data_IF_759662188024
#
_entry.id   IF_759662188024
#
_cell.length_a   1.000
_cell.length_b   1.000
_cell.length_c   1.000
_cell.angle_alpha   90.00
_cell.angle_beta   90.00
_cell.angle_gamma   90.00
#
_symmetry.space_group_name_H-M   'P 1'
#
loop_
_entity.id
_entity.type
_entity.pdbx_description
1 polymer ?
#
# COMPACT_ATOMS: atom_id res chain seq x y z
N UNK A 1 19.63 -10.91 -1.53
CA UNK A 1 19.58 -10.54 -1.29
C UNK A 1 19.88 -10.29 -0.62
N UNK A 2 20.05 -10.14 0.20
CA UNK A 2 20.36 -9.70 0.48
C UNK A 2 20.38 -8.35 0.98
N UNK A 3 20.79 -7.44 0.15
CA UNK A 3 20.33 -6.46 0.19
C UNK A 3 19.00 -6.09 1.03
N UNK A 4 18.01 -6.46 0.79
CA UNK A 4 17.08 -6.43 1.15
C UNK A 4 17.06 -6.64 2.18
N UNK A 5 16.27 -5.86 3.26
CA UNK A 5 16.37 -6.85 4.81
C UNK A 5 14.87 -7.58 4.60
N UNK A 6 14.12 -8.52 5.60
CA UNK A 6 13.32 -8.84 5.56
C UNK A 6 11.88 -7.97 5.25
N UNK A 7 12.16 -7.02 5.49
CA UNK A 7 11.01 -5.66 5.68
C UNK A 7 10.72 -4.97 4.28
N UNK A 8 11.88 -4.82 4.05
CA UNK A 8 11.43 -4.47 2.51
C UNK A 8 11.02 -6.01 1.69
N UNK A 9 11.77 -6.90 1.88
CA UNK A 9 10.88 -7.65 1.05
C UNK A 9 9.49 -8.25 1.31
N UNK A 10 9.18 -8.20 2.67
CA UNK A 10 7.67 -8.26 3.12
C UNK A 10 7.10 -6.95 2.50
N UNK A 11 7.53 -5.83 2.27
CA UNK A 11 6.66 -4.78 1.56
C UNK A 11 6.45 -5.02 -0.21
N UNK A 12 7.60 -5.57 -0.86
CA UNK A 12 7.21 -5.82 -2.26
C UNK A 12 6.54 -6.97 -2.25
N UNK A 13 6.47 -8.02 -1.52
CA UNK A 13 5.43 -9.16 -1.29
C UNK A 13 4.25 -8.59 -1.42
N UNK A 14 4.07 -7.44 -0.33
CA UNK A 14 2.63 -6.97 0.01
C UNK A 14 2.12 -6.22 -1.09
N UNK A 15 2.93 -5.76 -1.56
CA UNK A 15 2.73 -4.84 -3.10
C UNK A 15 2.25 -5.51 -4.41
N UNK A 16 3.08 -6.60 -4.33
CA UNK A 16 2.82 -7.69 -5.46
C UNK A 16 1.35 -8.35 -5.70
N UNK A 17 1.00 -8.39 -4.13
CA UNK A 17 -0.11 -9.08 -4.13
C UNK A 17 -1.83 -7.67 -4.38
N UNK A 18 -1.22 -6.63 -4.40
CA UNK A 18 -2.40 -5.96 -5.11
C UNK A 18 -2.70 -6.12 -6.66
N UNK A 19 -3.92 -6.13 -6.87
CA UNK A 19 -4.60 -6.07 -8.45
C UNK A 19 -3.34 -5.27 -9.17
N UNK A 20 -3.00 -5.79 -10.71
CA UNK A 20 -2.44 -5.15 -11.40
C UNK A 20 -1.12 -4.64 -11.06
N UNK A 21 -0.67 -5.12 -9.94
CA UNK A 21 0.68 -5.15 -9.93
C UNK A 21 1.20 -6.05 -9.96
N UNK A 22 2.56 -6.03 -10.71
CA UNK A 22 3.22 -7.37 -10.75
C UNK A 22 4.62 -7.44 -9.60
N UNK A 23 5.43 -8.33 -10.01
CA UNK A 23 6.99 -7.82 -9.17
C UNK A 23 7.30 -7.16 -9.42
N UNK A 24 7.61 -6.58 -11.10
CA UNK A 24 9.01 -5.74 -11.06
C UNK A 24 8.01 -4.14 -10.75
N UNK A 25 6.79 -3.79 -10.95
CA UNK A 25 6.23 -2.86 -10.44
C UNK A 25 6.38 -3.10 -8.84
N UNK A 26 5.87 -3.87 -8.19
CA UNK A 26 5.61 -4.27 -6.83
C UNK A 26 7.47 -3.13 -6.39
N UNK A 27 8.60 -3.81 -7.06
CA UNK A 27 9.75 -3.67 -6.61
C UNK A 27 10.02 -2.22 -6.77
N UNK A 28 9.59 -1.59 -8.09
CA UNK A 28 9.53 0.07 -7.72
C UNK A 28 9.07 0.67 -7.18
N UNK A 29 7.78 0.59 -6.55
CA UNK A 29 6.73 0.89 -5.75
C UNK A 29 7.57 1.04 -4.63
N UNK A 30 8.05 0.00 -4.22
CA UNK A 30 8.62 -0.19 -2.73
C UNK A 30 9.85 0.75 -2.68
N UNK A 31 10.64 1.06 -3.61
CA UNK A 31 11.90 2.03 -3.67
C UNK A 31 11.50 3.04 -3.37
N UNK A 32 10.14 3.47 -4.22
CA UNK A 32 9.88 4.67 -4.35
C UNK A 32 9.29 5.09 -2.64
N UNK A 33 8.69 4.08 -2.22
CA UNK A 33 8.52 4.77 -0.77
C UNK A 33 9.40 4.52 0.49
N UNK A 34 10.48 3.70 -0.30
CA UNK A 34 11.42 4.34 1.00
C UNK A 34 12.10 5.37 0.77
N UNK A 35 11.96 5.55 -0.78
CA UNK A 35 12.38 7.09 -0.83
C UNK A 35 11.70 8.23 -0.35
N UNK A 36 10.37 8.12 0.20
CA UNK A 36 9.76 9.24 0.45
C UNK A 36 9.64 9.71 1.82
N UNK A 37 10.04 10.99 1.99
CA UNK A 37 10.04 11.33 3.42
C UNK A 37 9.27 10.72 4.64
N UNK A 38 9.56 10.64 5.64
CA UNK A 38 9.14 9.47 6.60
C UNK A 38 7.40 10.52 6.69
N UNK A 39 7.33 11.19 6.94
CA UNK A 39 6.06 12.04 6.86
C UNK A 39 5.06 11.47 6.09
N UNK A 40 5.52 11.44 4.88
CA UNK A 40 4.25 11.19 3.59
C UNK A 40 4.25 9.59 3.83
N UNK A 41 5.21 8.67 4.41
CA UNK A 41 4.88 7.33 4.53
C UNK A 41 4.06 7.68 5.52
N UNK A 42 4.15 8.19 6.39
CA UNK A 42 3.26 7.59 7.87
C UNK A 42 1.88 7.89 7.18
N UNK A 43 1.41 9.17 6.70
CA UNK A 43 0.72 9.71 5.89
C UNK A 43 -0.34 8.62 5.16
N UNK A 44 0.32 8.31 4.00
CA UNK A 44 -0.16 6.98 3.19
C UNK A 44 -0.66 6.19 3.85
N UNK A 45 0.18 5.60 4.89
CA UNK A 45 0.06 4.25 5.45
C UNK A 45 -1.63 4.60 6.33
N UNK A 46 -1.23 6.03 6.80
CA UNK A 46 -2.67 5.77 7.91
C UNK A 46 -3.86 5.91 6.82
N UNK A 47 -3.45 6.64 5.47
CA UNK A 47 -4.86 6.57 5.07
C UNK A 47 -4.91 4.97 4.68
N UNK A 48 -4.56 4.42 4.38
CA UNK A 48 -5.30 3.54 3.52
C UNK A 48 -5.88 2.94 5.00
N UNK A 49 -5.07 2.70 6.31
CA UNK A 49 -5.85 2.07 7.40
C UNK A 49 -7.26 2.32 7.73
N UNK A 50 -7.41 3.75 7.42
CA UNK A 50 -8.46 4.24 7.96
C UNK A 50 -9.54 4.14 6.97
N UNK A 51 -8.92 4.42 5.93
CA UNK A 51 -10.15 4.19 4.73
C UNK A 51 -10.28 2.83 4.93
N UNK A 52 -9.50 1.79 4.94
CA UNK A 52 -10.31 0.36 5.42
C UNK A 52 -11.29 0.05 6.79
N UNK A 53 -10.93 0.51 7.83
CA UNK A 53 -11.69 0.80 8.56
C UNK A 53 -13.14 1.46 9.09
N UNK A 54 -12.89 2.86 8.06
CA UNK A 54 -14.41 3.20 7.92
C UNK A 54 -15.32 3.07 7.00
N UNK A 55 -14.49 2.34 5.93
CA UNK A 55 -15.49 1.98 5.07
C UNK A 55 -15.80 0.93 4.81
N UNK A 56 -15.51 -0.07 5.87
CA UNK A 56 -15.14 -1.19 5.62
C UNK A 56 -16.91 -1.97 5.12
N UNK A 57 -18.12 -0.95 5.91
CA UNK A 57 -18.81 -1.65 5.41
C UNK A 57 -19.44 -1.30 4.32
N UNK A 58 -19.41 -0.18 3.53
CA UNK A 58 -19.58 -0.12 2.55
C UNK A 58 -18.77 -0.52 1.23
N UNK A 59 -18.23 -2.02 1.99
CA UNK A 59 -18.27 -2.68 0.50
C UNK A 59 -19.41 -2.93 0.05
N UNK A 60 -20.38 -3.06 0.40
CA UNK A 60 -21.40 -3.91 0.27
C UNK A 60 -21.91 -2.69 -0.90
N UNK A 61 -21.82 -1.49 -0.72
CA UNK A 61 -22.39 -0.47 -2.00
C UNK A 61 -21.15 -0.18 -2.98
N UNK A 62 -20.10 -0.54 -2.52
CA UNK A 62 -18.86 -0.15 -3.18
C UNK A 62 -19.05 1.03 -3.87
N UNK A 63 -19.32 1.79 -3.42
CA UNK A 63 -19.27 3.19 -3.93
C UNK A 63 -18.81 3.84 -3.64
N UNK A 64 -18.81 4.07 -2.84
CA UNK A 64 -17.55 4.74 -2.70
C UNK A 64 -17.62 5.75 -2.65
N UNK A 65 -18.11 5.37 -2.68
CA UNK A 65 -18.61 6.57 -2.36
C UNK A 65 -17.68 6.85 -2.05
N UNK A 66 -18.05 7.23 -2.09
CA UNK A 66 -17.84 7.93 -1.94
C UNK A 66 -17.84 8.25 -1.55
N UNK A 67 -17.91 8.80 -1.54
CA UNK A 67 -17.92 9.60 -1.60
C UNK A 67 -18.41 10.17 -1.32
N UNK A 68 -18.61 9.76 -1.02
CA UNK A 68 -18.97 10.51 -1.10
C UNK A 68 -19.28 10.80 -0.76
#
# INVERSE_FOLDING_TARGET
MDYYSSQINKLVEQLSNLPGIGAKSAQRLAFHILNMPLENVKELSASILEAKENVRYCKECFTLTDQE
#
